data_IF_293001865774
#
_entry.id   IF_293001865774
#
_cell.length_a   1.000
_cell.length_b   1.000
_cell.length_c   1.000
_cell.angle_alpha   90.00
_cell.angle_beta   90.00
_cell.angle_gamma   90.00
#
_symmetry.space_group_name_H-M   'P 1'
#
loop_
_entity.id
_entity.type
_entity.pdbx_description
1 polymer ?
#
# COMPACT_ATOMS: atom_id res chain seq x y z
N UNK A 1 1.73 -10.03 11.16
CA UNK A 1 0.74 -9.35 10.25
C UNK A 1 1.97 -8.84 9.81
N UNK A 2 2.30 -8.22 8.22
CA UNK A 2 3.47 -7.89 7.83
C UNK A 2 2.50 -6.27 7.04
N UNK A 3 2.14 -5.64 7.57
CA UNK A 3 2.13 -4.32 7.60
C UNK A 3 3.11 -3.44 7.61
N UNK A 4 3.12 -2.59 5.92
CA UNK A 4 3.63 -1.48 5.89
C UNK A 4 3.23 -0.29 5.15
N UNK A 5 3.24 0.75 5.73
CA UNK A 5 2.94 2.07 5.36
C UNK A 5 3.67 3.26 4.99
N UNK A 6 4.10 3.15 3.32
CA UNK A 6 4.57 3.81 2.90
C UNK A 6 4.57 5.70 3.20
N UNK A 7 5.49 6.33 3.46
CA UNK A 7 5.71 7.70 4.19
C UNK A 7 7.44 8.06 4.18
N UNK A 8 7.20 9.35 3.39
CA UNK A 8 8.08 10.54 3.56
C UNK A 8 9.21 10.15 5.28
N UNK A 9 10.50 10.26 5.17
CA UNK A 9 10.62 10.92 6.30
C UNK A 9 9.94 12.20 6.90
N UNK A 10 9.99 13.27 6.05
CA UNK A 10 9.92 14.44 5.90
C UNK A 10 7.95 14.88 6.40
N UNK A 11 7.25 13.81 6.36
CA UNK A 11 6.24 13.76 6.64
C UNK A 11 5.55 13.54 8.01
N UNK A 12 6.01 14.30 8.53
CA UNK A 12 5.80 14.13 10.46
C UNK A 12 4.31 14.05 10.81
N UNK A 13 3.56 14.85 10.25
CA UNK A 13 2.14 14.78 10.63
C UNK A 13 1.38 13.74 10.34
N UNK A 14 2.14 13.59 8.89
CA UNK A 14 1.15 12.31 8.06
C UNK A 14 1.63 10.67 9.23
N UNK A 15 2.89 11.00 9.14
CA UNK A 15 3.59 9.53 10.36
C UNK A 15 2.74 9.52 11.53
N UNK A 16 2.60 11.03 12.16
CA UNK A 16 1.64 10.99 13.46
C UNK A 16 0.29 10.28 13.63
N UNK A 17 -0.33 10.60 12.20
CA UNK A 17 -1.65 10.61 11.96
C UNK A 17 -1.56 9.13 12.06
N UNK A 18 -1.03 7.97 11.36
CA UNK A 18 -1.02 6.87 10.93
C UNK A 18 -0.49 6.01 12.34
N UNK A 19 0.45 6.88 12.89
CA UNK A 19 0.39 5.86 14.69
C UNK A 19 -0.50 5.88 15.11
N UNK A 20 -1.46 7.04 15.52
CA UNK A 20 -2.82 7.06 16.07
C UNK A 20 -4.20 6.05 15.25
N UNK A 21 -4.15 6.14 14.01
CA UNK A 21 -4.81 5.66 13.22
C UNK A 21 -4.93 3.70 13.45
N UNK A 22 -3.48 3.28 13.53
CA UNK A 22 -2.98 1.90 13.78
C UNK A 22 -3.23 1.83 15.17
N UNK A 23 -2.84 2.47 16.06
CA UNK A 23 -2.82 2.78 17.51
C UNK A 23 -3.72 2.07 18.36
N UNK A 24 -5.01 3.15 17.67
CA UNK A 24 -6.55 2.67 17.71
C UNK A 24 -7.16 1.32 18.03
N UNK A 25 -6.32 0.55 17.70
CA UNK A 25 -6.86 -0.65 16.91
C UNK A 25 -5.62 -1.75 17.40
N UNK A 26 -4.61 -1.57 17.99
CA UNK A 26 -3.86 -1.90 18.48
C UNK A 26 -3.12 -2.66 16.95
N UNK A 27 -3.39 -2.24 15.95
CA UNK A 27 -2.48 -3.14 14.51
C UNK A 27 -0.88 -2.69 14.41
N UNK A 28 -0.40 -3.82 14.69
CA UNK A 28 1.50 -3.69 13.96
C UNK A 28 1.01 -3.53 12.71
N UNK A 29 2.61 -2.09 12.80
CA UNK A 29 2.96 -1.89 10.95
C UNK A 29 4.37 -1.08 11.47
N UNK A 30 5.21 -0.47 10.39
CA UNK A 30 6.30 -0.64 10.35
C UNK A 30 5.90 0.88 9.26
N UNK A 31 6.46 1.88 9.22
CA UNK A 31 7.09 2.59 7.78
C UNK A 31 8.07 2.04 6.93
N UNK A 32 7.68 2.31 5.95
CA UNK A 32 8.50 1.85 4.68
C UNK A 32 8.76 3.53 4.16
N UNK A 33 9.98 3.93 4.12
CA UNK A 33 10.71 5.23 3.98
C UNK A 33 10.64 5.35 1.88
N UNK A 34 9.71 6.39 1.81
CA UNK A 34 8.98 6.69 0.20
C UNK A 34 9.93 6.75 -0.69
N UNK A 35 10.15 6.36 -1.65
CA UNK A 35 11.03 6.25 -2.81
C UNK A 35 11.02 8.13 -3.07
N UNK A 36 12.04 8.79 -3.58
CA UNK A 36 11.21 10.28 -3.45
C UNK A 36 12.21 10.33 -5.06
N UNK A 37 11.57 11.47 -5.80
CA UNK A 37 11.77 11.72 -7.48
C UNK A 37 13.63 11.71 -7.85
N UNK A 38 14.35 12.11 -6.58
CA UNK A 38 15.56 11.93 -6.98
C UNK A 38 15.88 10.17 -7.01
N UNK A 39 15.49 9.33 -6.50
CA UNK A 39 15.94 8.32 -6.34
C UNK A 39 15.27 7.00 -7.62
N UNK A 40 14.63 7.62 -8.65
CA UNK A 40 13.65 7.21 -9.31
C UNK A 40 14.80 6.71 -10.47
N UNK A 41 15.59 7.23 -11.14
CA UNK A 41 16.37 6.28 -12.15
C UNK A 41 17.61 5.19 -11.28
N UNK A 42 17.91 5.48 -10.19
CA UNK A 42 18.99 4.15 -9.14
C UNK A 42 17.75 3.48 -9.03
N UNK A 43 16.33 3.59 -8.50
CA UNK A 43 15.59 2.65 -8.32
C UNK A 43 15.12 1.87 -9.21
N UNK A 44 14.99 2.22 -10.64
CA UNK A 44 13.87 1.60 -11.58
C UNK A 44 15.03 0.51 -12.35
N UNK A 45 16.69 1.20 -12.11
CA UNK A 45 17.87 0.32 -12.85
C UNK A 45 17.56 -1.19 -11.85
N UNK A 46 17.72 -0.93 -10.55
CA UNK A 46 18.18 -1.79 -9.44
C UNK A 46 16.67 -2.62 -9.78
N UNK A 47 15.93 -2.30 -10.26
CA UNK A 47 14.21 -3.32 -10.03
C UNK A 47 14.28 -3.92 -11.47
N UNK A 48 15.24 -3.48 -12.39
CA UNK A 48 14.79 -3.65 -13.92
C UNK A 48 14.21 -3.38 -14.64
N UNK A 49 13.33 -2.01 -14.21
CA UNK A 49 11.94 -1.39 -14.78
C UNK A 49 12.02 -0.38 -15.73
N UNK A 50 11.82 -0.66 -16.87
CA UNK A 50 11.80 0.78 -17.65
C UNK A 50 11.02 1.68 -17.89
N UNK A 51 11.27 3.08 -17.23
CA UNK A 51 10.41 4.13 -17.03
C UNK A 51 10.29 5.04 -18.45
N UNK A 52 11.24 4.92 -19.55
CA UNK A 52 11.32 5.95 -20.46
C UNK A 52 9.91 6.01 -21.20
N UNK A 53 8.52 4.89 -21.41
CA UNK A 53 7.55 5.39 -21.94
C UNK A 53 6.39 5.78 -21.31
N UNK A 54 6.75 6.33 -20.02
CA UNK A 54 5.56 6.72 -19.17
C UNK A 54 4.65 7.92 -19.18
N UNK A 55 3.76 8.29 -19.56
CA UNK A 55 3.12 9.45 -19.05
C UNK A 55 2.77 9.99 -17.50
N UNK A 56 3.32 8.62 -16.46
CA UNK A 56 2.87 8.95 -15.17
C UNK A 56 4.09 10.43 -14.43
N UNK A 57 3.84 11.15 -13.75
CA UNK A 57 4.43 12.45 -13.09
C UNK A 57 5.80 11.19 -12.75
N UNK A 58 6.89 12.22 -11.95
CA UNK A 58 7.57 12.07 -11.12
C UNK A 58 7.61 11.58 -9.49
N UNK A 59 6.53 12.13 -9.30
CA UNK A 59 5.63 11.67 -7.85
C UNK A 59 4.97 10.51 -7.93
N UNK A 60 4.13 9.87 -9.62
CA UNK A 60 3.27 8.68 -9.43
C UNK A 60 4.61 7.55 -9.62
N UNK A 61 5.74 7.86 -10.62
CA UNK A 61 6.29 6.83 -10.72
C UNK A 61 7.08 6.66 -9.25
N UNK A 62 7.93 7.37 -8.51
CA UNK A 62 8.34 7.32 -7.18
C UNK A 62 7.46 6.39 -5.95
N UNK A 63 5.93 6.42 -6.25
CA UNK A 63 5.16 6.36 -5.66
C UNK A 63 5.08 4.73 -5.93
N UNK A 64 4.76 4.30 -7.31
CA UNK A 64 4.98 3.23 -7.60
C UNK A 64 6.09 2.57 -7.67
N UNK A 65 7.57 2.68 -7.84
CA UNK A 65 8.76 2.56 -7.59
C UNK A 65 8.63 1.98 -5.25
N UNK A 66 7.95 2.76 -5.20
CA UNK A 66 7.70 2.44 -3.36
C UNK A 66 7.37 0.96 -3.05
N UNK A 67 5.92 1.40 -3.66
CA UNK A 67 5.15 -0.50 -4.25
C UNK A 67 5.79 -1.55 -4.44
N UNK A 68 6.44 -1.19 -5.66
CA UNK A 68 7.54 -2.36 -6.14
C UNK A 68 8.67 -2.83 -5.23
N UNK A 69 9.72 -2.17 -4.35
CA UNK A 69 10.14 -2.22 -3.39
C UNK A 69 9.79 -2.82 -2.25
N UNK A 70 8.34 -2.94 -2.13
CA UNK A 70 7.73 -3.50 -0.57
C UNK A 70 7.56 -4.91 -0.94
N UNK A 71 6.96 -5.31 -2.77
CA UNK A 71 7.28 -6.49 -3.46
C UNK A 71 8.45 -7.06 -3.19
N UNK A 72 10.08 -7.01 -3.90
CA UNK A 72 11.09 -7.05 -3.72
C UNK A 72 11.10 -7.55 -2.27
N UNK A 73 10.75 -6.59 -1.37
CA UNK A 73 10.81 -6.76 0.12
C UNK A 73 10.53 -8.07 0.58
N UNK A 74 8.91 -8.67 0.28
CA UNK A 74 8.40 -9.36 0.45
C UNK A 74 8.62 -10.43 -0.12
N UNK A 75 9.11 -10.63 -0.93
CA UNK A 75 9.66 -11.79 -1.84
C UNK A 75 11.13 -12.21 -1.30
N UNK A 76 12.30 -11.57 -1.05
CA UNK A 76 13.14 -11.59 -0.30
C UNK A 76 12.97 -12.44 1.50
N UNK A 77 12.12 -11.81 2.15
CA UNK A 77 12.04 -12.10 3.32
C UNK A 77 11.03 -13.32 2.82
N UNK A 78 10.25 -13.85 2.04
CA UNK A 78 9.03 -14.95 1.67
C UNK A 78 9.03 -15.09 2.77
N UNK A 79 7.44 -13.97 2.40
CA UNK A 79 6.33 -13.22 2.90
C UNK A 79 5.17 -14.03 2.24
N UNK A 80 4.29 -15.02 3.11
CA UNK A 80 2.91 -15.42 1.75
C UNK A 80 2.45 -14.06 1.78
N UNK A 81 1.94 -12.88 2.30
CA UNK A 81 1.87 -11.99 2.09
C UNK A 81 2.15 -10.20 2.56
N UNK A 82 1.84 -9.30 1.65
CA UNK A 82 2.37 -8.22 2.65
C UNK A 82 1.10 -6.90 2.18
N UNK A 83 0.56 -6.16 3.48
CA UNK A 83 -0.33 -5.31 3.32
C UNK A 83 0.22 -4.08 2.90
N UNK A 84 0.19 -2.95 1.89
CA UNK A 84 0.59 -2.11 2.10
C UNK A 84 -0.13 -1.03 1.99
N UNK A 85 0.17 0.34 2.73
CA UNK A 85 -0.78 1.12 2.59
C UNK A 85 0.14 2.71 2.64
N UNK A 86 -0.88 3.61 1.96
CA UNK A 86 -0.54 5.01 1.94
C UNK A 86 -0.48 5.75 3.83
N UNK A 87 0.39 6.79 3.42
CA UNK A 87 0.30 7.55 4.94
C UNK A 87 -0.79 8.80 4.85
N UNK A 88 -1.90 8.73 4.03
CA UNK A 88 -2.91 9.57 3.77
C UNK A 88 -4.78 8.85 4.01
N UNK A 89 -4.65 7.14 4.43
CA UNK A 89 -5.44 6.66 5.18
C UNK A 89 -6.32 6.70 6.64
N UNK A 90 -7.44 5.98 6.35
CA UNK A 90 -8.11 6.00 7.57
C UNK A 90 -8.83 4.60 7.72
N UNK A 91 -8.50 4.10 8.90
CA UNK A 91 -8.54 2.34 9.42
C UNK A 91 -10.21 2.58 9.48
N UNK A 92 -11.08 1.53 8.63
CA UNK A 92 -12.61 1.64 9.11
C UNK A 92 -12.48 0.47 10.62
N UNK A 93 -13.62 0.44 11.51
CA UNK A 93 -13.64 -0.07 12.63
C UNK A 93 -13.23 -1.76 12.84
N UNK A 94 -12.86 -2.17 11.41
CA UNK A 94 -12.72 -3.40 11.32
C UNK A 94 -11.84 -3.94 10.54
N UNK A 95 -10.67 -3.19 10.63
CA UNK A 95 -9.54 -2.99 10.14
C UNK A 95 -8.63 -4.00 10.32
N UNK A 96 -8.78 -4.57 11.88
CA UNK A 96 -8.12 -5.83 12.41
C UNK A 96 -8.67 -6.84 11.69
N UNK A 97 -9.78 -7.09 11.80
CA UNK A 97 -10.51 -8.52 11.31
C UNK A 97 -9.90 -8.69 9.44
N UNK A 98 -10.22 -7.66 8.97
CA UNK A 98 -9.97 -7.83 7.52
C UNK A 98 -8.41 -7.99 7.33
N UNK A 99 -7.48 -7.32 8.45
CA UNK A 99 -6.21 -7.88 7.86
C UNK A 99 -5.36 -8.94 8.90
N UNK A 100 -6.40 -10.12 8.79
CA UNK A 100 -5.90 -11.46 9.23
C UNK A 100 -5.97 -12.54 7.92
N UNK A 101 -6.53 -11.92 7.13
CA UNK A 101 -6.10 -12.20 5.86
C UNK A 101 -7.09 -13.85 5.33
N UNK A 102 -7.49 -14.79 6.66
CA UNK A 102 -7.68 -15.84 6.25
C UNK A 102 -9.69 -16.37 5.61
N UNK A 103 -9.72 -14.55 5.48
CA UNK A 103 -11.12 -14.80 4.06
C UNK A 103 -10.39 -15.16 2.74
N UNK A 104 -9.16 -14.76 2.51
CA UNK A 104 -8.47 -14.36 1.07
C UNK A 104 -8.46 -15.68 0.24
N UNK A 105 -9.09 -15.95 -0.90
CA UNK A 105 -8.76 -17.27 -1.88
C UNK A 105 -7.36 -17.73 -1.89
N UNK A 106 -6.95 -18.67 -1.63
CA UNK A 106 -5.70 -19.46 -2.10
C UNK A 106 -4.95 -18.65 -3.04
N UNK A 107 -5.62 -18.60 -4.27
CA UNK A 107 -5.33 -18.20 -5.76
C UNK A 107 -5.35 -16.60 -5.99
N UNK A 108 -5.69 -15.77 -4.89
CA UNK A 108 -5.68 -13.94 -4.97
C UNK A 108 -4.27 -13.98 -4.63
N UNK A 109 -3.61 -12.99 -5.89
CA UNK A 109 -2.30 -12.38 -5.77
C UNK A 109 -2.74 -11.03 -5.35
N UNK A 110 -3.54 -10.17 -5.32
CA UNK A 110 -3.86 -8.77 -5.24
C UNK A 110 -5.40 -8.57 -4.93
N UNK A 111 -5.47 -7.83 -3.80
CA UNK A 111 -6.34 -7.54 -2.91
C UNK A 111 -6.70 -6.12 -2.59
N UNK A 112 -7.55 -5.36 -3.26
CA UNK A 112 -7.26 -4.07 -3.33
C UNK A 112 -8.00 -3.80 -1.80
N UNK A 113 -7.95 -3.19 -0.91
CA UNK A 113 -9.26 -2.79 0.22
C UNK A 113 -9.34 -1.34 0.61
N UNK A 114 -9.16 -0.45 0.08
CA UNK A 114 -9.76 0.90 0.00
C UNK A 114 -11.26 0.83 -0.80
N UNK A 115 -11.69 1.76 0.08
CA UNK A 115 -13.47 2.07 0.30
C UNK A 115 -13.04 3.47 -1.07
N UNK A 116 -14.08 3.67 -1.95
CA UNK A 116 -14.34 4.75 -2.76
C UNK A 116 -15.33 5.80 -2.06
N UNK A 117 -15.52 6.63 -1.98
CA UNK A 117 -16.65 7.36 -1.87
C UNK A 117 -18.04 7.32 -2.11
N UNK A 118 -19.08 7.32 -1.28
CA UNK A 118 -20.34 6.39 -1.71
C UNK A 118 -21.10 6.70 -2.95
N UNK A 119 -20.87 7.86 -3.40
CA UNK A 119 -21.02 8.57 -4.87
C UNK A 119 -20.52 7.61 -5.88
N UNK A 120 -19.47 6.71 -6.17
CA UNK A 120 -19.07 6.13 -6.92
C UNK A 120 -18.67 4.41 -6.97
N UNK A 121 -19.44 4.39 -6.14
CA UNK A 121 -19.74 2.44 -5.14
C UNK A 121 -20.86 2.33 -6.18
N UNK A 122 -21.95 3.27 -6.51
CA UNK A 122 -23.32 2.80 -7.57
C UNK A 122 -22.68 2.77 -9.25
N UNK A 123 -21.97 3.09 -9.47
CA UNK A 123 -21.17 2.85 -10.87
C UNK A 123 -20.45 1.39 -11.27
N UNK A 124 -20.51 0.91 -10.29
CA UNK A 124 -20.10 -0.50 -10.45
C UNK A 124 -20.99 -1.84 -10.30
N UNK A 125 -20.83 -2.20 -11.28
CA UNK A 125 -21.94 -3.65 -11.32
C UNK A 125 -21.69 -4.81 -10.59
N UNK A 126 -22.91 -5.09 -9.96
CA UNK A 126 -23.04 -5.84 -8.62
C UNK A 126 -22.37 -7.39 -8.61
N UNK A 127 -21.36 -7.56 -9.54
CA UNK A 127 -20.97 -8.73 -10.24
C UNK A 127 -19.51 -9.01 -9.45
N UNK A 128 -18.84 -7.72 -8.70
CA UNK A 128 -17.45 -7.56 -8.18
C UNK A 128 -18.18 -7.52 -6.50
N UNK A 129 -17.66 -8.51 -6.37
CA UNK A 129 -17.18 -8.76 -4.44
C UNK A 129 -16.09 -8.19 -3.86
N UNK A 130 -16.57 -7.16 -3.65
CA UNK A 130 -15.08 -6.27 -3.08
C UNK A 130 -15.16 -6.29 -1.63
N UNK A 131 -13.99 -6.44 -0.82
CA UNK A 131 -14.06 -7.19 0.69
C UNK A 131 -13.39 -5.72 0.69
N UNK A 132 -14.05 -4.99 1.36
CA UNK A 132 -13.80 -3.54 2.42
C UNK A 132 -13.91 -3.99 3.37
#
# INVERSE_FOLDING_TARGET
MNNYVISLTSAQERRKHIEAEFGKQNIPFQFFDAITPDLIKEKAKAFNIDISNTNLTKGEIACALSHIALWHLAKQQNLDYICIFEDDIYLGNNAFELLKTNYIPENTHIVKLETLPFDRINRFNKTEKYIL
#
